data_IF_618166411332
#
_entry.id   IF_618166411332
#
_cell.length_a   1.000
_cell.length_b   1.000
_cell.length_c   1.000
_cell.angle_alpha   90.00
_cell.angle_beta   90.00
_cell.angle_gamma   90.00
#
_symmetry.space_group_name_H-M   'P 1'
#
loop_
_entity.id
_entity.type
_entity.pdbx_description
1 polymer ?
#
# COMPACT_ATOMS: atom_id res chain seq x y z
N UNK A 1 -7.44 1.51 -25.67
CA UNK A 1 -6.18 1.99 -26.50
C UNK A 1 -6.49 0.51 -27.30
N UNK A 2 -5.79 0.19 -28.33
CA UNK A 2 -5.61 -0.61 -29.33
C UNK A 2 -4.46 -0.37 -29.44
N UNK A 3 -3.25 -1.28 -29.77
CA UNK A 3 -2.04 -1.03 -30.10
C UNK A 3 -1.50 -2.33 -31.37
N UNK A 4 -1.11 -1.58 -32.37
CA UNK A 4 -0.73 -2.68 -33.37
C UNK A 4 1.09 -2.29 -33.76
N UNK A 5 1.65 -3.02 -33.82
CA UNK A 5 3.24 -3.21 -34.13
C UNK A 5 3.62 -1.44 -33.30
N UNK A 6 3.61 -1.25 -32.24
CA UNK A 6 4.22 -0.14 -31.57
C UNK A 6 3.49 1.12 -31.40
N UNK A 7 2.34 1.13 -32.28
CA UNK A 7 1.52 2.27 -32.49
C UNK A 7 -0.20 2.15 -31.82
N UNK A 8 -0.42 3.18 -31.40
CA UNK A 8 -2.13 3.16 -31.04
C UNK A 8 -2.88 2.82 -32.47
N UNK A 9 -3.76 1.71 -32.81
CA UNK A 9 -4.55 2.20 -34.27
C UNK A 9 -6.08 2.67 -33.36
N UNK A 10 -6.71 2.58 -31.93
CA UNK A 10 -7.34 3.04 -31.49
C UNK A 10 -7.61 2.98 -30.18
N UNK A 11 -8.27 4.71 -30.23
CA UNK A 11 -7.55 5.48 -28.79
C UNK A 11 -9.37 6.19 -28.48
N UNK A 12 -10.14 5.48 -27.69
CA UNK A 12 -11.47 6.43 -27.02
C UNK A 12 -11.92 5.71 -26.10
N UNK A 13 -11.96 6.49 -24.76
CA UNK A 13 -13.20 6.88 -24.05
C UNK A 13 -14.55 7.01 -23.71
N UNK A 14 -14.74 6.01 -22.70
CA UNK A 14 -16.18 5.80 -22.38
C UNK A 14 -16.89 5.86 -21.05
N UNK A 15 -18.26 6.65 -20.95
CA UNK A 15 -18.49 7.28 -19.63
C UNK A 15 -17.89 8.14 -18.81
N UNK A 16 -18.50 8.01 -17.67
CA UNK A 16 -17.67 9.29 -16.55
C UNK A 16 -17.41 8.51 -15.26
N UNK A 17 -16.76 9.11 -14.56
CA UNK A 17 -16.00 8.70 -13.40
C UNK A 17 -17.49 8.00 -12.54
N UNK A 18 -18.56 8.65 -12.38
CA UNK A 18 -19.66 7.92 -11.41
C UNK A 18 -21.13 7.82 -11.89
N UNK A 19 -22.05 7.08 -11.83
CA UNK A 19 -23.56 7.29 -12.49
C UNK A 19 -24.20 8.37 -12.28
N UNK A 20 -23.78 9.35 -11.55
CA UNK A 20 -24.46 10.82 -11.33
C UNK A 20 -23.50 12.03 -11.81
N UNK A 21 -22.30 11.92 -12.41
CA UNK A 21 -21.50 12.92 -13.03
C UNK A 21 -22.14 12.82 -14.54
N UNK A 22 -21.62 13.86 -14.84
CA UNK A 22 -21.71 14.13 -16.15
C UNK A 22 -20.48 14.59 -17.13
N UNK A 23 -19.36 13.96 -16.13
CA UNK A 23 -18.01 14.79 -16.66
C UNK A 23 -17.49 13.22 -17.61
N UNK A 24 -17.54 13.57 -18.79
CA UNK A 24 -16.78 12.32 -19.26
C UNK A 24 -15.61 12.13 -19.08
N UNK A 25 -15.24 10.59 -19.22
CA UNK A 25 -13.62 10.27 -18.88
C UNK A 25 -12.49 10.96 -19.89
N UNK A 26 -11.76 10.95 -20.11
CA UNK A 26 -10.77 11.96 -21.05
C UNK A 26 -9.32 11.46 -20.79
N UNK A 27 -8.89 11.17 -21.85
CA UNK A 27 -7.30 9.92 -22.09
C UNK A 27 -6.26 10.49 -21.06
N UNK A 28 -6.16 11.95 -20.57
CA UNK A 28 -5.67 12.41 -19.78
C UNK A 28 -5.83 12.15 -18.12
N UNK A 29 -6.95 11.74 -17.76
CA UNK A 29 -7.34 11.23 -16.27
C UNK A 29 -6.77 10.64 -16.02
N UNK A 30 -6.15 10.62 -14.64
CA UNK A 30 -5.19 9.50 -13.83
C UNK A 30 -6.09 8.51 -12.90
N UNK A 31 -5.60 7.28 -13.03
CA UNK A 31 -7.02 6.56 -12.33
C UNK A 31 -5.83 5.88 -11.02
N UNK A 32 -6.35 5.36 -9.82
CA UNK A 32 -5.86 5.18 -8.37
C UNK A 32 -5.72 3.43 -9.55
N UNK A 33 -4.41 2.94 -9.38
CA UNK A 33 -4.39 1.28 -9.88
C UNK A 33 -4.94 0.21 -8.80
N UNK A 34 -4.95 0.89 -7.71
CA UNK A 34 -4.96 -0.16 -6.54
C UNK A 34 -3.95 -1.27 -6.75
N UNK A 35 -4.31 -2.18 -6.73
CA UNK A 35 -3.64 -3.77 -6.30
C UNK A 35 -2.64 -4.11 -7.61
N UNK A 36 -2.90 -3.23 -8.68
CA UNK A 36 -1.96 -3.74 -9.89
C UNK A 36 -0.84 -2.92 -9.42
N UNK A 37 -0.33 -2.23 -8.40
CA UNK A 37 0.57 -1.72 -8.25
C UNK A 37 1.54 -2.66 -7.36
N UNK A 38 1.05 -3.58 -6.94
CA UNK A 38 2.13 -4.69 -6.95
C UNK A 38 2.80 -5.52 -8.04
N UNK A 39 2.00 -5.66 -9.22
CA UNK A 39 2.59 -6.23 -10.33
C UNK A 39 3.40 -5.45 -11.27
N UNK A 40 3.21 -4.12 -11.57
CA UNK A 40 3.70 -2.90 -12.07
C UNK A 40 4.63 -2.33 -11.00
N UNK A 41 5.27 -2.54 -9.89
CA UNK A 41 5.95 -1.71 -8.99
C UNK A 41 6.48 -2.73 -8.49
N UNK A 42 6.19 -3.34 -7.30
CA UNK A 42 6.71 -4.25 -6.73
C UNK A 42 7.61 -5.63 -7.02
N UNK A 43 6.51 -6.24 -8.12
CA UNK A 43 7.12 -7.54 -8.61
C UNK A 43 7.91 -7.22 -9.48
N UNK A 44 8.33 -6.09 -10.38
CA UNK A 44 9.53 -5.74 -11.04
C UNK A 44 11.00 -5.71 -10.54
N UNK A 45 10.91 -4.84 -9.16
CA UNK A 45 11.38 -4.65 -8.21
C UNK A 45 12.20 -6.36 -7.89
N UNK A 46 10.95 -7.02 -7.49
CA UNK A 46 11.74 -8.37 -6.79
C UNK A 46 12.59 -9.48 -8.14
N UNK A 47 11.92 -8.86 -8.94
CA UNK A 47 12.37 -10.09 -9.91
C UNK A 47 13.60 -9.44 -10.66
N UNK A 48 13.95 -7.98 -10.40
CA UNK A 48 15.00 -7.79 -10.89
C UNK A 48 16.19 -7.83 -9.98
N UNK A 49 15.83 -7.68 -8.37
CA UNK A 49 16.65 -8.41 -7.51
C UNK A 49 17.03 -9.91 -7.67
N UNK A 50 15.95 -10.42 -7.58
CA UNK A 50 16.38 -12.15 -8.13
C UNK A 50 17.16 -12.55 -9.90
N UNK A 51 17.10 -11.71 -10.41
CA UNK A 51 18.04 -11.59 -11.53
C UNK A 51 19.61 -11.64 -11.47
N UNK A 52 19.46 -10.98 -10.45
CA UNK A 52 20.79 -10.38 -10.02
C UNK A 52 21.56 -10.75 -8.93
N UNK A 53 21.02 -12.23 -8.27
CA UNK A 53 21.30 -12.99 -7.40
C UNK A 53 21.16 -12.23 -5.65
N UNK A 54 20.67 -11.28 -5.98
CA UNK A 54 20.45 -10.59 -4.55
C UNK A 54 19.79 -11.18 -3.29
N UNK A 55 18.78 -12.45 -3.48
CA UNK A 55 18.39 -13.26 -2.79
C UNK A 55 17.67 -14.49 -3.46
N UNK A 56 17.46 -15.53 -2.80
CA UNK A 56 17.17 -16.95 -2.63
C UNK A 56 15.52 -16.87 -2.49
N UNK A 57 14.60 -17.68 -3.30
CA UNK A 57 13.09 -17.94 -2.99
C UNK A 57 12.96 -18.33 -1.73
N UNK A 58 13.78 -19.19 -1.33
CA UNK A 58 13.69 -19.85 -0.29
C UNK A 58 14.18 -18.88 1.61
N UNK A 59 14.80 -18.35 1.29
CA UNK A 59 15.28 -17.22 1.89
C UNK A 59 14.08 -16.60 3.08
N UNK A 60 14.16 -16.54 4.06
CA UNK A 60 13.46 -16.03 5.17
C UNK A 60 13.49 -14.34 5.25
N UNK A 61 11.91 -14.29 5.22
CA UNK A 61 12.02 -12.29 5.14
C UNK A 61 13.40 -11.83 6.20
N UNK A 62 12.45 -12.47 7.27
CA UNK A 62 13.80 -11.85 8.41
C UNK A 62 14.95 -11.81 7.86
N UNK A 63 15.73 -12.22 7.07
CA UNK A 63 16.76 -12.02 6.58
C UNK A 63 17.43 -10.58 6.26
N UNK A 64 15.60 -10.03 5.52
CA UNK A 64 16.09 -8.56 4.65
C UNK A 64 15.26 -7.39 5.80
N UNK A 65 14.35 -7.88 5.94
CA UNK A 65 13.15 -7.05 6.99
C UNK A 65 13.36 -7.27 8.56
N UNK A 66 14.66 -6.73 9.38
CA UNK A 66 14.88 -7.08 10.24
C UNK A 66 14.00 -7.20 11.87
N UNK A 67 13.18 -6.38 11.67
CA UNK A 67 11.90 -6.20 12.49
C UNK A 67 11.45 -7.79 12.50
N UNK A 68 11.44 -8.28 11.73
CA UNK A 68 10.59 -9.72 12.07
C UNK A 68 12.15 -10.87 12.75
N UNK A 69 13.24 -10.39 13.02
CA UNK A 69 13.91 -11.66 13.80
C UNK A 69 13.30 -11.80 14.68
N UNK A 70 13.17 -12.81 15.41
CA UNK A 70 12.64 -13.70 16.72
C UNK A 70 11.20 -13.32 16.49
N UNK A 71 10.15 -12.99 15.80
CA UNK A 71 8.79 -13.24 15.27
C UNK A 71 8.83 -14.72 14.86
N UNK A 72 7.50 -15.48 15.00
CA UNK A 72 6.78 -16.48 13.42
C UNK A 72 6.95 -15.69 12.09
N UNK A 73 6.80 -14.73 12.11
CA UNK A 73 6.73 -14.14 10.79
C UNK A 73 7.87 -14.41 10.16
N UNK A 74 8.71 -14.02 10.66
CA UNK A 74 10.18 -13.99 10.29
C UNK A 74 10.48 -15.12 9.47
N UNK A 75 9.90 -16.37 9.74
CA UNK A 75 10.24 -17.28 8.89
C UNK A 75 9.22 -18.04 7.51
N UNK A 76 8.90 -17.16 7.42
CA UNK A 76 7.54 -16.82 5.86
C UNK A 76 9.05 -16.61 5.04
N UNK A 77 9.08 -17.31 3.85
CA UNK A 77 9.64 -17.84 3.30
C UNK A 77 9.52 -15.84 1.82
N UNK A 78 10.49 -15.84 1.18
CA UNK A 78 9.98 -15.31 -0.02
C UNK A 78 8.66 -15.63 -0.87
N UNK A 79 9.54 -16.97 -1.11
CA UNK A 79 8.00 -17.91 -2.51
C UNK A 79 6.81 -17.68 -1.22
N UNK A 80 6.34 -17.91 -0.51
CA UNK A 80 5.48 -18.02 0.60
C UNK A 80 4.64 -16.14 0.49
N UNK A 81 5.21 -15.58 -0.08
CA UNK A 81 4.95 -13.90 0.48
C UNK A 81 4.08 -13.96 -1.09
N UNK A 82 5.03 -14.37 -2.43
CA UNK A 82 4.67 -14.00 -3.52
C UNK A 82 3.87 -15.19 -4.20
N UNK A 83 3.65 -16.31 -3.60
CA UNK A 83 2.23 -16.91 -3.79
C UNK A 83 0.76 -17.27 -2.47
N UNK A 84 1.33 -16.22 -2.11
CA UNK A 84 0.13 -15.48 -1.20
C UNK A 84 -0.16 -16.82 -0.29
N UNK A 85 1.07 -17.59 -0.08
CA UNK A 85 0.79 -18.32 1.29
C UNK A 85 1.56 -18.46 2.49
N UNK A 86 1.62 -17.02 3.02
CA UNK A 86 2.45 -16.37 4.07
C UNK A 86 1.44 -16.94 5.36
N UNK A 87 0.40 -17.40 5.04
CA UNK A 87 -0.43 -17.31 6.00
C UNK A 87 -1.19 -15.76 6.83
N UNK A 88 -0.44 -14.78 6.52
CA UNK A 88 -0.87 -13.17 6.71
C UNK A 88 -2.33 -13.29 6.78
N UNK A 89 -3.12 -11.90 7.04
CA UNK A 89 -4.50 -11.59 6.58
C UNK A 89 -4.24 -11.17 5.51
N UNK A 90 -5.30 -11.30 4.63
CA UNK A 90 -6.06 -9.99 3.42
C UNK A 90 -5.55 -8.89 3.37
N UNK A 91 -5.86 -8.07 4.54
CA UNK A 91 -5.52 -6.83 4.77
C UNK A 91 -5.50 -6.68 6.65
N UNK A 92 -5.29 -5.16 7.02
CA UNK A 92 -5.14 -5.02 8.32
C UNK A 92 -5.36 -3.56 8.35
N UNK A 93 -6.27 -2.89 9.46
CA UNK A 93 -6.77 -1.63 9.22
C UNK A 93 -5.43 -0.74 10.28
N UNK A 94 -4.55 -0.70 9.23
CA UNK A 94 -3.20 0.26 9.93
C UNK A 94 -3.78 1.97 10.10
N UNK A 95 -4.62 2.62 9.39
CA UNK A 95 -5.02 4.09 9.65
C UNK A 95 -5.35 3.68 11.08
N UNK A 96 -6.23 2.79 11.88
CA UNK A 96 -6.41 2.60 13.07
C UNK A 96 -5.21 3.17 14.35
N UNK A 97 -4.59 3.12 13.99
CA UNK A 97 -3.30 3.27 14.67
C UNK A 97 -3.10 4.92 14.39
N UNK A 98 -3.00 5.65 13.32
CA UNK A 98 -3.28 6.81 13.56
C UNK A 98 -4.46 8.03 13.84
N UNK A 99 -5.70 7.24 14.12
CA UNK A 99 -6.44 7.77 14.93
C UNK A 99 -6.10 8.23 16.19
N UNK A 100 -6.84 9.20 16.99
CA UNK A 100 -6.69 9.30 17.92
C UNK A 100 -7.99 9.33 18.48
N UNK A 101 -8.27 7.69 18.87
CA UNK A 101 -9.49 6.92 19.29
C UNK A 101 -10.35 8.32 20.97
N UNK A 102 -9.12 8.68 21.76
CA UNK A 102 -9.73 9.89 22.11
C UNK A 102 -10.34 11.03 21.72
N UNK A 103 -10.44 11.18 20.83
CA UNK A 103 -11.08 12.51 20.10
C UNK A 103 -12.75 12.23 19.86
N UNK A 104 -13.07 11.06 19.50
CA UNK A 104 -14.72 10.60 19.64
C UNK A 104 -14.97 9.66 20.74
N UNK A 105 -16.67 9.73 20.48
CA UNK A 105 -17.14 8.95 21.64
C UNK A 105 -18.27 7.84 20.77
N UNK A 106 -17.61 6.64 21.19
CA UNK A 106 -18.76 5.46 20.81
C UNK A 106 -17.96 4.63 19.16
N UNK A 107 -18.52 4.26 18.39
CA UNK A 107 -18.30 3.66 17.25
C UNK A 107 -17.16 4.44 15.82
N UNK A 108 -16.13 4.01 15.64
CA UNK A 108 -15.57 5.19 14.70
C UNK A 108 -16.38 4.98 13.43
N UNK A 109 -17.37 3.50 13.02
CA UNK A 109 -17.92 3.33 12.05
C UNK A 109 -19.47 3.31 11.74
N UNK A 110 -20.30 3.44 11.23
CA UNK A 110 -21.77 2.86 11.60
C UNK A 110 -22.15 2.49 10.23
N UNK A 111 -23.19 1.39 9.94
CA UNK A 111 -23.90 1.14 8.38
C UNK A 111 -24.50 2.14 8.20
N UNK A 112 -25.30 3.00 9.04
CA UNK A 112 -26.35 3.96 8.84
C UNK A 112 -25.58 5.01 9.43
N UNK A 113 -26.54 6.33 8.86
CA UNK A 113 -26.81 7.78 9.32
C UNK A 113 -27.04 7.89 10.63
N UNK A 114 -26.33 8.68 11.67
CA UNK A 114 -26.91 9.32 13.00
C UNK A 114 -26.39 10.41 13.00
N UNK A 115 -26.43 10.98 14.61
CA UNK A 115 -26.49 12.34 14.73
C UNK A 115 -24.70 12.48 14.77
N UNK A 116 -23.96 11.59 14.98
CA UNK A 116 -22.19 11.95 14.94
C UNK A 116 -21.85 11.19 13.76
N UNK A 117 -22.30 10.79 12.38
CA UNK A 117 -21.76 10.08 11.68
C UNK A 117 -22.77 10.35 10.23
N UNK A 118 -22.02 11.63 9.72
CA UNK A 118 -22.73 12.17 8.50
C UNK A 118 -21.68 11.59 7.17
N UNK A 119 -20.34 11.67 7.71
CA UNK A 119 -18.97 11.24 6.55
C UNK A 119 -19.39 10.46 5.97
N UNK A 120 -19.54 10.38 4.65
CA UNK A 120 -19.91 8.90 3.92
C UNK A 120 -18.71 8.56 3.38
N UNK A 121 -18.36 7.04 3.71
CA UNK A 121 -17.24 6.90 3.03
C UNK A 121 -16.97 5.58 2.04
N UNK A 122 -18.72 5.15 2.28
CA UNK A 122 -18.45 3.52 1.41
C UNK A 122 -20.15 3.25 1.20
N UNK A 123 -20.64 2.57 0.43
CA UNK A 123 -21.90 2.75 0.62
C UNK A 123 -23.20 2.69 1.68
N UNK A 124 -22.14 1.72 2.65
CA UNK A 124 -23.05 1.58 3.94
C UNK A 124 -21.87 1.54 4.91
N UNK A 125 -21.56 2.66 5.01
CA UNK A 125 -19.68 3.02 5.95
C UNK A 125 -20.06 4.45 5.63
N UNK A 126 -20.28 5.01 7.53
CA UNK A 126 -20.17 6.22 8.15
C UNK A 126 -19.28 6.46 8.93
N UNK A 127 -18.29 7.29 8.74
CA UNK A 127 -17.33 7.75 10.10
C UNK A 127 -17.88 9.19 10.98
N UNK A 128 -17.31 8.90 11.91
CA UNK A 128 -17.78 9.88 13.08
C UNK A 128 -17.08 11.11 12.44
N UNK A 129 -18.17 12.36 12.92
CA UNK A 129 -17.21 13.30 12.51
C UNK A 129 -16.73 14.20 12.52
N UNK A 130 -16.20 14.29 13.97
CA UNK A 130 -15.06 14.96 14.49
C UNK A 130 -13.94 14.34 15.08
N UNK A 131 -13.32 13.41 14.23
CA UNK A 131 -12.27 12.42 14.98
C UNK A 131 -11.02 13.20 14.42
N UNK A 132 -9.95 13.23 15.53
CA UNK A 132 -9.01 13.42 14.88
C UNK A 132 -7.92 12.82 14.66
N UNK A 133 -6.57 12.83 13.61
CA UNK A 133 -5.36 12.24 13.53
C UNK A 133 -4.20 12.37 14.69
N UNK A 134 -3.42 11.35 15.44
CA UNK A 134 -2.80 11.39 16.05
C UNK A 134 -1.34 12.29 15.47
N UNK A 135 -1.08 13.40 15.99
CA UNK A 135 -0.26 14.62 15.50
C UNK A 135 1.19 13.92 15.75
N UNK A 136 1.57 12.76 15.96
CA UNK A 136 2.67 12.01 16.30
C UNK A 136 2.90 11.54 15.00
N UNK A 137 1.86 10.92 14.15
CA UNK A 137 1.66 10.33 12.80
C UNK A 137 1.27 10.79 11.58
N UNK A 138 0.85 12.04 11.65
CA UNK A 138 -0.13 12.66 10.39
C UNK A 138 0.28 14.52 10.63
N UNK A 139 0.22 15.03 9.61
CA UNK A 139 0.38 16.50 9.72
C UNK A 139 -0.70 16.58 7.94
N UNK A 140 -1.34 17.86 8.28
CA UNK A 140 -2.17 19.01 7.20
C UNK A 140 -1.32 19.86 6.47
N UNK A 141 0.28 20.04 6.94
CA UNK A 141 1.09 20.66 5.76
C UNK A 141 2.46 19.10 6.35
N UNK A 142 3.44 19.56 5.13
CA UNK A 142 4.71 19.00 4.89
C UNK A 142 5.41 19.56 5.55
N UNK A 143 6.37 19.43 5.87
CA UNK A 143 7.55 19.62 6.43
C UNK A 143 8.55 18.23 6.44
N UNK A 144 10.02 18.57 7.28
CA UNK A 144 10.73 17.88 7.44
C UNK A 144 10.53 16.85 8.03
N UNK A 145 10.01 16.89 9.26
CA UNK A 145 8.79 15.62 10.25
C UNK A 145 8.37 15.12 9.19
N UNK A 146 6.84 15.56 8.44
CA UNK A 146 6.05 14.77 7.69
C UNK A 146 6.41 15.07 6.22
N UNK A 147 7.62 14.21 5.71
CA UNK A 147 7.89 14.40 4.40
C UNK A 147 7.23 13.37 3.37
N UNK A 148 6.52 12.51 4.03
CA UNK A 148 5.45 12.06 2.89
C UNK A 148 4.20 12.32 2.66
N UNK A 149 3.99 12.71 1.47
CA UNK A 149 2.37 12.49 1.04
C UNK A 149 1.81 11.63 0.76
N UNK A 150 0.28 11.73 1.19
CA UNK A 150 -0.46 9.94 1.17
C UNK A 150 -1.84 10.32 0.90
N UNK A 151 -2.23 11.68 1.00
CA UNK A 151 -3.65 12.33 0.08
C UNK A 151 -3.29 13.90 0.21
N UNK A 152 -4.15 14.34 -0.43
CA UNK A 152 -4.58 15.46 -0.48
C UNK A 152 -4.52 16.71 1.06
N UNK A 153 -3.50 17.47 1.07
CA UNK A 153 -3.20 17.93 2.16
C UNK A 153 -2.91 16.64 3.33
N UNK A 154 -2.53 15.71 3.63
CA UNK A 154 -2.11 14.83 4.23
C UNK A 154 -0.79 14.29 4.38
N UNK A 155 -0.09 14.46 5.11
CA UNK A 155 1.48 13.81 5.58
C UNK A 155 1.47 13.38 6.41
N UNK A 156 2.78 12.00 6.29
CA UNK A 156 2.78 11.23 7.16
C UNK A 156 4.59 10.98 7.42
N UNK A 157 4.87 11.13 9.20
CA UNK A 157 6.29 10.90 9.23
C UNK A 157 6.81 9.36 8.81
N UNK A 158 8.13 9.22 8.98
CA UNK A 158 9.21 7.97 8.90
C UNK A 158 8.84 7.30 9.41
N UNK A 159 8.05 7.15 10.81
CA UNK A 159 7.63 6.35 11.92
C UNK A 159 6.31 5.72 11.82
N UNK A 160 5.72 5.86 10.97
CA UNK A 160 4.50 5.46 10.96
C UNK A 160 4.86 4.41 10.19
N UNK A 161 5.22 4.32 9.08
CA UNK A 161 6.18 3.13 8.15
C UNK A 161 6.57 2.19 8.64
N UNK A 162 7.40 2.50 9.62
CA UNK A 162 8.14 1.54 10.78
C UNK A 162 7.46 0.93 11.91
N UNK A 163 6.49 1.78 12.26
CA UNK A 163 5.09 1.51 13.32
C UNK A 163 4.11 0.08 12.20
N UNK A 164 4.10 0.48 11.34
CA UNK A 164 3.22 -0.54 10.76
C UNK A 164 4.23 -2.27 11.02
N UNK A 165 5.64 -2.20 10.01
CA UNK A 165 6.43 -3.26 10.24
C UNK A 165 5.97 -3.79 11.48
N UNK A 166 6.03 -2.94 12.66
CA UNK A 166 6.29 -3.80 13.79
C UNK A 166 5.09 -4.24 14.33
N UNK A 167 3.86 -3.57 14.07
CA UNK A 167 2.57 -4.55 14.16
C UNK A 167 2.58 -5.49 13.28
N UNK A 168 2.75 -5.53 12.31
CA UNK A 168 3.26 -6.93 11.63
C UNK A 168 3.81 -7.82 11.82
N UNK A 169 5.29 -7.25 12.48
CA UNK A 169 6.01 -8.42 13.47
C UNK A 169 4.96 -9.09 14.31
N UNK A 170 4.36 -7.85 15.16
CA UNK A 170 4.19 -8.51 16.47
C UNK A 170 2.67 -9.42 16.39
N UNK A 171 2.34 -10.67 17.76
CA UNK A 171 1.22 -11.22 17.62
C UNK A 171 -0.31 -10.69 17.41
N UNK A 172 -0.20 -9.39 17.19
CA UNK A 172 -1.49 -8.89 17.51
C UNK A 172 -2.27 -9.08 15.78
N UNK A 173 -1.32 -9.10 14.61
CA UNK A 173 -1.43 -9.87 13.62
C UNK A 173 -1.68 -11.27 13.42
N UNK A 174 -2.65 -11.96 13.69
CA UNK A 174 -2.42 -13.44 13.65
C UNK A 174 -1.76 -13.90 12.45
N UNK A 175 -1.10 -15.18 12.46
CA UNK A 175 -0.52 -16.31 11.62
C UNK A 175 -1.02 -17.12 11.44
N UNK A 176 -1.68 -17.61 10.20
CA UNK A 176 -2.85 -18.40 9.95
C UNK A 176 -2.14 -19.93 9.38
N UNK A 177 -2.49 -20.87 8.33
CA UNK A 177 -2.14 -21.86 7.80
C UNK A 177 -1.70 -21.51 6.45
N UNK A 178 -1.18 -21.86 5.67
CA UNK A 178 -0.05 -21.31 4.61
C UNK A 178 -0.47 -21.84 3.50
N UNK A 179 -2.08 -22.10 3.32
CA UNK A 179 -3.00 -22.17 1.72
C UNK A 179 -3.13 -20.36 1.40
N UNK A 180 -3.12 -20.52 0.39
CA UNK A 180 -3.14 -19.91 -0.65
C UNK A 180 -4.37 -18.53 -0.28
N UNK A 181 -4.22 -17.24 0.34
CA UNK A 181 -4.83 -16.29 0.39
C UNK A 181 -3.96 -15.23 -0.03
N UNK A 182 -5.13 -14.52 -0.73
CA UNK A 182 -4.43 -13.22 -1.12
C UNK A 182 -4.02 -12.14 -0.14
N UNK A 183 -2.92 -11.57 0.14
CA UNK A 183 -2.71 -10.85 1.82
C UNK A 183 -2.21 -9.32 0.81
N UNK A 184 -2.60 -8.59 1.28
CA UNK A 184 -2.06 -7.34 0.88
C UNK A 184 -0.35 -6.75 1.72
N UNK A 185 -0.26 -7.45 2.73
CA UNK A 185 0.68 -7.73 3.83
C UNK A 185 2.32 -7.99 3.19
N UNK A 186 1.59 -8.85 2.22
CA UNK A 186 3.03 -9.88 1.81
C UNK A 186 3.68 -9.02 0.97
N UNK A 187 3.24 -7.82 0.01
CA UNK A 187 3.76 -6.90 -0.95
C UNK A 187 4.09 -5.58 -0.08
N UNK A 188 3.83 -5.37 1.46
CA UNK A 188 4.08 -4.20 2.22
C UNK A 188 5.74 -5.28 2.68
N UNK A 189 5.65 -6.74 2.93
CA UNK A 189 6.80 -6.70 3.48
C UNK A 189 8.15 -7.18 2.33
N UNK A 190 7.56 -7.28 0.63
CA UNK A 190 8.19 -7.53 -0.31
C UNK A 190 8.74 -5.94 -0.57
N UNK A 191 8.11 -5.31 -0.31
CA UNK A 191 8.61 -3.38 -0.87
C UNK A 191 9.44 -3.17 0.17
N UNK A 192 9.44 -3.13 1.52
CA UNK A 192 10.41 -3.15 2.57
C UNK A 192 11.74 -4.13 1.93
N UNK A 193 11.66 -5.23 1.95
CA UNK A 193 12.65 -6.04 1.28
C UNK A 193 13.22 -5.54 -0.10
N UNK A 194 12.84 -5.20 -0.92
CA UNK A 194 13.36 -4.20 -2.01
C UNK A 194 14.05 -3.15 -1.53
N UNK A 195 13.75 -1.81 -0.58
CA UNK A 195 14.44 -0.88 -0.16
C UNK A 195 15.79 -1.38 0.99
N UNK A 196 15.41 -2.34 1.81
CA UNK A 196 16.40 -2.86 2.21
C UNK A 196 17.67 -3.48 1.05
N UNK A 197 17.45 -3.97 0.42
CA UNK A 197 18.55 -4.81 -0.57
C UNK A 197 19.10 -3.62 -1.02
N UNK A 198 18.23 -2.64 -1.95
CA UNK A 198 18.90 -1.75 -3.19
C UNK A 198 19.44 -0.67 -2.27
N UNK A 199 19.31 -0.58 -1.05
CA UNK A 199 19.67 1.03 -0.16
C UNK A 199 18.62 2.53 -0.70
N UNK A 200 17.65 2.13 -1.37
CA UNK A 200 17.03 3.14 -1.71
C UNK A 200 15.55 3.03 -1.83
N UNK A 201 14.78 4.41 -1.71
CA UNK A 201 13.28 4.40 -1.80
C UNK A 201 12.90 2.74 -3.00
N UNK A 202 11.97 2.76 -3.15
CA UNK A 202 11.37 1.84 -4.08
C UNK A 202 10.67 2.88 -5.37
N UNK A 203 10.54 3.76 -5.13
CA UNK A 203 10.21 4.41 -6.29
C UNK A 203 11.40 5.31 -6.81
N UNK A 204 12.29 5.62 -6.05
CA UNK A 204 13.70 5.75 -7.01
C UNK A 204 13.61 4.94 -8.02
N UNK A 205 13.81 3.66 -7.02
CA UNK A 205 14.60 2.29 -7.17
C UNK A 205 14.27 1.77 -8.75
N UNK A 206 12.43 2.04 -9.03
CA UNK A 206 11.39 1.58 -10.05
C UNK A 206 11.94 2.73 -11.09
N UNK A 207 12.06 3.96 -10.80
CA UNK A 207 12.58 5.47 -11.75
C UNK A 207 13.70 5.22 -12.50
N UNK A 208 15.11 4.48 -11.65
CA UNK A 208 16.09 4.14 -12.23
C UNK A 208 16.40 3.23 -12.83
N UNK A 209 15.88 1.59 -12.34
CA UNK A 209 15.86 0.98 -13.40
C UNK A 209 14.77 0.08 -14.56
N UNK A 210 13.73 0.42 -14.55
CA UNK A 210 12.34 0.69 -15.23
C UNK A 210 11.74 2.02 -15.89
N UNK A 211 11.65 2.83 -15.20
CA UNK A 211 10.50 3.79 -15.73
C UNK A 211 11.09 4.54 -16.88
N UNK A 212 12.32 5.26 -16.13
CA UNK A 212 13.56 6.59 -16.61
C UNK A 212 13.72 5.81 -17.45
N UNK A 213 14.59 4.31 -17.52
CA UNK A 213 15.10 3.77 -19.22
C UNK A 213 14.19 3.83 -20.11
N UNK A 214 12.68 3.72 -19.58
CA UNK A 214 11.26 3.22 -20.81
C UNK A 214 10.87 4.19 -21.41
N UNK A 215 11.07 5.94 -20.68
CA UNK A 215 10.80 6.72 -20.75
C UNK A 215 9.56 7.39 -20.62
N UNK A 216 9.40 6.76 -19.32
CA UNK A 216 8.06 6.87 -19.13
C UNK A 216 8.01 7.91 -17.77
N UNK A 217 7.55 9.05 -18.06
CA UNK A 217 7.34 10.89 -17.58
C UNK A 217 6.41 10.97 -17.18
N UNK A 218 5.44 10.21 -16.90
CA UNK A 218 3.83 11.03 -16.58
C UNK A 218 3.37 9.57 -14.94
#
# INVERSE_FOLDING_TARGET
LIMKDGAPVYEKCFGTFTYGDAKPVKPEHLYDIASLTKTTATLLAVMKLYDEGKFGLTDPISKYVPVLQGSKKGKITIEDLLYHQSGLPGSWPFYREAIDDSSYVGSFFKARIDANHHLRVDNRLYVVDDFRYKKEYLSTASSNEFPLQVAENLFVNLEFPKRILEMIASDEIPLRDRRYRYSCLNFVLLKEMVEQISKMPMDQYLEKEFYGPMGMES
#
